data_IF_108966379586
#
_entry.id   IF_108966379586
#
_cell.length_a   1.000
_cell.length_b   1.000
_cell.length_c   1.000
_cell.angle_alpha   90.00
_cell.angle_beta   90.00
_cell.angle_gamma   90.00
#
_symmetry.space_group_name_H-M   'P 1'
#
loop_
_entity.id
_entity.type
_entity.pdbx_description
1 polymer ?
#
# COMPACT_ATOMS: atom_id res chain seq x y z
N UNK A 1 32.74 -10.00 40.29
CA UNK A 1 32.08 -8.50 39.67
C UNK A 1 31.80 -8.62 38.38
N UNK A 2 31.84 -9.53 37.58
CA UNK A 2 32.20 -9.17 36.06
C UNK A 2 30.24 -9.85 35.44
N UNK A 3 29.92 -10.57 35.92
CA UNK A 3 28.72 -10.97 35.43
C UNK A 3 27.57 -9.74 35.38
N UNK A 4 27.60 -8.95 36.40
CA UNK A 4 26.63 -7.35 36.51
C UNK A 4 27.20 -6.52 35.62
N UNK A 5 28.37 -6.47 34.94
CA UNK A 5 28.95 -5.66 34.04
C UNK A 5 28.20 -5.99 32.40
N UNK A 6 28.73 -7.61 32.27
CA UNK A 6 27.92 -7.80 30.86
C UNK A 6 26.59 -7.47 30.94
N UNK A 7 25.95 -8.26 31.83
CA UNK A 7 23.86 -7.97 31.82
C UNK A 7 23.85 -6.21 31.79
N UNK A 8 24.63 -5.39 32.45
CA UNK A 8 24.36 -3.67 32.13
C UNK A 8 24.62 -3.64 30.78
N UNK A 9 25.81 -4.01 30.27
CA UNK A 9 25.96 -3.66 28.72
C UNK A 9 24.64 -4.60 27.79
N UNK A 10 24.30 -5.85 28.21
CA UNK A 10 23.11 -6.07 27.48
C UNK A 10 21.59 -5.54 26.84
N UNK A 11 21.41 -5.21 28.67
CA UNK A 11 20.55 -4.61 28.63
C UNK A 11 20.38 -2.64 28.11
N UNK A 12 21.51 -2.02 27.71
CA UNK A 12 21.82 -0.75 27.08
C UNK A 12 21.98 -0.93 25.79
N UNK A 13 22.18 -2.03 25.20
CA UNK A 13 21.92 -2.32 24.21
C UNK A 13 20.52 -2.69 23.48
N UNK A 14 19.74 -3.30 24.13
CA UNK A 14 18.38 -3.96 24.09
C UNK A 14 17.67 -1.84 23.93
N UNK A 15 18.04 -1.21 25.30
CA UNK A 15 16.92 0.13 25.11
C UNK A 15 17.10 1.08 24.07
N UNK A 16 18.15 0.85 23.39
CA UNK A 16 18.46 1.25 22.04
C UNK A 16 17.72 1.25 20.23
N UNK A 17 17.26 -0.19 20.56
CA UNK A 17 16.61 -0.59 19.36
C UNK A 17 15.25 -0.71 19.73
N UNK A 18 14.17 -0.34 21.11
CA UNK A 18 13.09 0.40 21.04
C UNK A 18 12.32 1.27 20.48
N UNK A 19 12.88 2.30 19.55
CA UNK A 19 12.81 3.59 19.29
C UNK A 19 12.32 3.18 17.74
N UNK A 20 13.16 1.99 16.65
CA UNK A 20 13.33 2.09 16.05
C UNK A 20 11.52 1.29 15.83
N UNK A 21 11.61 -0.27 16.41
CA UNK A 21 10.29 -0.50 16.36
C UNK A 21 8.88 -0.07 16.42
N UNK A 22 8.82 0.74 17.56
CA UNK A 22 7.67 1.58 18.47
C UNK A 22 7.25 2.56 16.41
N UNK A 23 8.28 3.04 16.07
CA UNK A 23 7.77 3.53 14.36
C UNK A 23 7.23 2.73 13.62
N UNK A 24 8.06 1.66 13.46
CA UNK A 24 7.48 0.96 12.55
C UNK A 24 6.41 0.09 12.82
N UNK A 25 5.84 -0.29 14.00
CA UNK A 25 4.43 -0.19 14.40
C UNK A 25 3.51 0.50 14.24
N UNK A 26 3.54 1.61 15.07
CA UNK A 26 3.01 3.33 14.43
C UNK A 26 2.88 3.17 13.55
N UNK A 27 3.61 3.01 11.93
CA UNK A 27 3.34 2.98 10.24
C UNK A 27 2.44 1.66 10.08
N UNK A 28 2.30 0.48 10.48
CA UNK A 28 1.94 -0.44 10.22
C UNK A 28 0.24 -0.52 10.46
N UNK A 29 0.21 0.06 12.09
CA UNK A 29 -1.13 0.51 12.09
C UNK A 29 -1.77 1.42 11.12
N UNK A 30 -1.41 2.93 10.81
CA UNK A 30 -1.45 4.02 9.95
C UNK A 30 -1.77 3.03 8.47
N UNK A 31 -1.15 2.27 7.93
CA UNK A 31 -0.93 1.86 7.01
C UNK A 31 -2.17 0.89 6.74
N UNK A 32 -2.93 -0.04 7.95
CA UNK A 32 -3.85 -0.65 7.63
C UNK A 32 -5.28 -0.18 7.85
N UNK A 33 -4.98 1.16 8.83
CA UNK A 33 -6.34 2.17 8.55
C UNK A 33 -6.51 3.15 7.53
N UNK A 34 -5.19 3.60 7.06
CA UNK A 34 -5.74 4.56 5.21
C UNK A 34 -6.14 3.18 4.04
N UNK A 35 -5.19 1.85 4.38
CA UNK A 35 -6.22 0.96 3.66
C UNK A 35 -8.07 0.51 3.77
N UNK A 36 -8.04 0.61 4.82
CA UNK A 36 -9.54 0.15 5.53
C UNK A 36 -10.63 1.02 5.41
N UNK A 37 -9.72 2.66 5.17
CA UNK A 37 -10.42 3.74 4.81
C UNK A 37 -11.23 3.61 3.45
N UNK A 38 -9.71 3.49 2.23
CA UNK A 38 -9.75 3.41 1.04
C UNK A 38 -10.76 2.61 0.45
N UNK A 39 -10.87 0.90 1.04
CA UNK A 39 -11.97 -0.42 0.98
C UNK A 39 -13.16 0.54 1.55
N UNK A 40 -13.60 1.21 2.50
CA UNK A 40 -14.70 2.06 3.09
C UNK A 40 -15.14 2.71 1.56
N UNK A 41 -14.48 3.65 1.34
CA UNK A 41 -15.11 4.20 0.36
C UNK A 41 -15.43 3.56 -1.36
N UNK A 42 -14.89 2.67 -1.56
CA UNK A 42 -14.84 2.02 -2.54
C UNK A 42 -15.79 0.75 -2.55
N UNK A 43 -16.38 -0.06 -1.86
CA UNK A 43 -16.69 -1.33 -1.42
C UNK A 43 -18.20 -1.10 -1.67
N UNK A 44 -18.67 -2.20 -2.51
CA UNK A 44 -20.55 -1.38 -2.22
C UNK A 44 -20.81 -2.49 -1.53
N UNK A 45 -20.89 -3.10 -0.59
CA UNK A 45 -21.26 -4.13 0.80
C UNK A 45 -19.74 -3.54 2.10
N UNK A 46 -20.34 -3.31 3.21
CA UNK A 46 -18.92 -3.59 4.43
C UNK A 46 -18.10 -4.46 4.22
N UNK A 47 -18.51 -5.85 3.70
CA UNK A 47 -17.09 -6.82 4.21
C UNK A 47 -16.86 -6.99 2.65
N UNK A 48 -17.23 -6.17 1.25
CA UNK A 48 -16.17 -6.30 0.08
C UNK A 48 -14.68 -5.93 0.23
N UNK A 49 -14.02 -7.03 -0.07
CA UNK A 49 -12.56 -6.82 -0.13
C UNK A 49 -12.71 -7.41 -1.09
N UNK A 50 -13.25 -7.65 -2.22
CA UNK A 50 -12.84 -8.56 -3.39
C UNK A 50 -13.56 -7.71 -4.46
N UNK A 51 -13.87 -7.01 -4.48
CA UNK A 51 -14.50 -6.31 -5.85
C UNK A 51 -13.85 -5.88 -6.64
N UNK A 52 -13.72 -5.25 -8.21
CA UNK A 52 -12.83 -4.73 -8.97
C UNK A 52 -12.76 -3.37 -8.27
N UNK A 53 -13.98 -2.55 -8.16
CA UNK A 53 -13.41 -1.15 -7.32
C UNK A 53 -12.70 -1.04 -6.34
N UNK A 54 -12.70 -1.79 -5.79
CA UNK A 54 -11.63 -2.39 -4.13
C UNK A 54 -10.36 -2.54 -4.35
N UNK A 55 -10.42 -3.31 -5.57
CA UNK A 55 -8.83 -3.69 -6.20
C UNK A 55 -8.36 -2.46 -6.47
N UNK A 56 -9.17 -1.96 -7.76
CA UNK A 56 -8.47 -0.86 -8.46
C UNK A 56 -8.13 0.23 -8.01
N UNK A 57 -8.80 0.66 -6.51
CA UNK A 57 -8.56 1.82 -5.88
C UNK A 57 -7.22 1.15 -4.93
N UNK A 58 -7.15 0.57 -4.33
CA UNK A 58 -5.78 -0.21 -3.66
C UNK A 58 -4.39 -0.37 -4.63
N UNK A 59 -5.03 -0.79 -5.93
CA UNK A 59 -3.46 -1.46 -7.10
C UNK A 59 -3.26 0.62 -7.29
N UNK A 60 -4.24 1.97 -6.90
CA UNK A 60 -3.89 3.08 -7.67
C UNK A 60 -3.33 3.95 -6.19
N UNK A 61 -3.33 3.30 -5.34
CA UNK A 61 -2.54 3.99 -4.08
C UNK A 61 -1.29 3.36 -4.14
N UNK A 62 -1.10 2.28 -4.02
CA UNK A 62 0.18 1.59 -4.37
C UNK A 62 0.88 1.82 -5.43
N UNK A 63 0.29 2.03 -6.63
CA UNK A 63 0.91 3.01 -7.66
C UNK A 63 1.52 4.13 -7.51
N UNK A 64 1.09 5.27 -6.77
CA UNK A 64 1.05 6.38 -6.13
C UNK A 64 2.54 6.64 -5.27
N UNK A 65 2.03 5.45 -4.22
CA UNK A 65 3.47 5.55 -3.28
C UNK A 65 4.46 4.88 -4.02
N UNK A 66 4.88 3.76 -4.89
CA UNK A 66 5.69 3.60 -5.78
C UNK A 66 6.52 4.57 -7.07
N UNK A 67 5.72 5.62 -7.41
CA UNK A 67 6.01 6.18 -8.25
C UNK A 67 7.34 7.28 -7.60
N UNK A 68 6.30 7.79 -6.34
CA UNK A 68 7.15 8.52 -5.36
C UNK A 68 8.66 8.21 -5.35
N UNK A 69 8.56 6.70 -4.64
CA UNK A 69 9.55 5.77 -4.29
C UNK A 69 11.02 5.61 -5.49
N UNK A 70 10.19 5.65 -6.65
CA UNK A 70 11.07 5.36 -7.85
C UNK A 70 11.51 7.18 -8.21
N UNK A 71 10.74 7.80 -7.96
CA UNK A 71 11.38 9.23 -7.99
C UNK A 71 12.82 9.42 -7.80
N UNK A 72 12.81 8.80 -6.22
CA UNK A 72 13.93 9.17 -5.13
C UNK A 72 15.23 7.77 -6.00
N UNK A 73 14.57 6.80 -6.02
CA UNK A 73 15.12 5.45 -6.65
C UNK A 73 15.71 5.38 -8.02
N UNK A 74 16.17 6.24 -8.49
CA UNK A 74 15.72 6.00 -10.10
C UNK A 74 16.66 5.00 -10.99
N UNK A 75 17.45 4.04 -9.94
CA UNK A 75 18.16 2.93 -10.29
C UNK A 75 17.51 1.89 -10.43
N UNK A 76 16.46 1.41 -9.48
CA UNK A 76 15.53 0.44 -9.01
C UNK A 76 14.64 -0.29 -10.02
N UNK A 77 15.78 -1.13 -10.60
CA UNK A 77 14.78 -1.66 -12.41
C UNK A 77 13.58 -2.95 -11.91
N UNK A 78 14.05 -3.39 -10.31
CA UNK A 78 12.93 -4.69 -10.15
C UNK A 78 12.03 -3.90 -9.33
N UNK A 79 11.95 -2.85 -8.61
CA UNK A 79 10.82 -2.40 -8.25
C UNK A 79 9.86 -1.65 -9.51
N UNK A 80 10.50 -0.69 -10.40
CA UNK A 80 10.00 -0.25 -11.59
C UNK A 80 9.34 -1.58 -12.13
N UNK A 81 9.87 -3.00 -12.56
CA UNK A 81 8.89 -3.97 -13.29
C UNK A 81 7.79 -3.99 -12.88
N UNK A 82 8.00 -4.10 -11.37
CA UNK A 82 7.01 -4.71 -9.81
C UNK A 82 5.43 -3.42 -10.46
N UNK A 83 6.34 -2.15 -10.85
CA UNK A 83 5.09 -1.49 -10.53
C UNK A 83 4.63 -1.76 -12.22
N UNK A 84 5.29 -1.66 -13.54
CA UNK A 84 4.47 -2.28 -14.22
C UNK A 84 3.39 -3.45 -14.51
N UNK A 85 3.62 -4.18 -13.31
CA UNK A 85 2.99 -5.36 -13.32
C UNK A 85 1.63 -4.63 -12.87
N UNK A 86 1.40 -4.21 -11.71
CA UNK A 86 0.69 -3.47 -11.14
C UNK A 86 -0.49 -2.87 -12.26
N UNK A 87 0.42 -1.67 -12.67
CA UNK A 87 -0.33 -1.07 -13.61
C UNK A 87 -1.12 -1.77 -14.95
N UNK A 88 -0.59 -2.91 -15.34
CA UNK A 88 -1.08 -3.68 -16.27
C UNK A 88 -2.59 -4.83 -15.43
N UNK A 89 -2.30 -4.99 -14.24
CA UNK A 89 -3.48 -5.85 -13.32
C UNK A 89 -4.46 -4.64 -13.22
N UNK A 90 -3.80 -3.23 -12.61
CA UNK A 90 -5.29 -2.58 -13.03
C UNK A 90 -6.01 -2.02 -14.40
N UNK A 91 -5.12 -2.04 -15.44
CA UNK A 91 -5.70 -2.23 -16.66
C UNK A 91 -6.12 -3.34 -16.98
N UNK A 92 -6.19 -4.21 -16.58
CA UNK A 92 -6.98 -5.80 -17.00
C UNK A 92 -8.49 -5.36 -15.96
N UNK A 93 -8.65 -5.07 -15.11
CA UNK A 93 -9.66 -4.82 -13.96
C UNK A 93 -10.76 -3.78 -14.35
N UNK A 94 -10.36 -2.50 -15.04
CA UNK A 94 -10.83 -1.33 -15.78
C UNK A 94 -11.42 -1.90 -17.11
N UNK A 95 -10.87 -2.84 -18.05
CA UNK A 95 -10.90 -3.29 -18.84
C UNK A 95 -12.53 -4.52 -18.73
N UNK A 96 -12.09 -5.21 -17.59
CA UNK A 96 -13.32 -6.10 -17.41
C UNK A 96 -14.08 -5.49 -16.57
N UNK A 97 -14.33 -4.18 -16.16
CA UNK A 97 -15.49 -3.34 -15.37
C UNK A 97 -16.08 -2.96 -16.90
N UNK A 98 -15.23 -2.71 -18.02
CA UNK A 98 -15.84 -1.94 -18.93
C UNK A 98 -16.41 -2.77 -19.70
N UNK A 99 -16.31 -4.29 -19.92
CA UNK A 99 -17.57 -5.03 -20.69
C UNK A 99 -18.37 -5.34 -19.92
N UNK A 100 -18.44 -5.39 -18.69
CA UNK A 100 -19.69 -5.82 -17.39
C UNK A 100 -20.48 -4.71 -17.45
N UNK A 101 -20.37 -3.84 -17.28
CA UNK A 101 -20.83 -2.58 -16.30
C UNK A 101 -20.14 -1.41 -17.26
N UNK A 102 -20.17 -0.54 -17.86
CA UNK A 102 -19.79 0.94 -18.58
C UNK A 102 -19.80 2.05 -17.32
N UNK A 103 -21.38 1.88 -16.48
CA UNK A 103 -21.53 2.67 -15.40
C UNK A 103 -20.51 2.76 -14.43
N UNK A 104 -20.24 1.49 -14.11
CA UNK A 104 -19.12 1.44 -13.01
C UNK A 104 -17.66 1.73 -13.34
N UNK A 105 -17.77 1.58 -14.40
CA UNK A 105 -16.59 1.61 -15.37
C UNK A 105 -16.33 3.66 -14.95
N UNK A 106 -17.11 4.09 -15.85
CA UNK A 106 -16.95 5.66 -15.13
C UNK A 106 -17.28 6.11 -14.08
N UNK A 107 -17.61 5.61 -12.69
CA UNK A 107 -17.47 5.67 -11.25
C UNK A 107 -16.14 6.02 -11.73
N UNK A 108 -15.70 4.79 -11.43
CA UNK A 108 -14.58 4.56 -10.89
C UNK A 108 -13.29 5.02 -11.52
N UNK A 109 -13.67 5.22 -13.16
CA UNK A 109 -12.35 6.33 -13.41
C UNK A 109 -12.62 7.98 -12.97
N UNK A 110 -13.87 8.45 -12.86
CA UNK A 110 -13.80 9.28 -11.96
C UNK A 110 -13.24 9.88 -10.79
N UNK A 111 -13.42 8.55 -9.75
CA UNK A 111 -13.18 8.68 -8.29
C UNK A 111 -11.54 8.40 -8.42
N UNK A 112 -10.55 7.97 -9.21
CA UNK A 112 -9.60 7.46 -8.86
C UNK A 112 -8.88 8.97 -10.06
N UNK A 113 -9.33 9.65 -11.04
CA UNK A 113 -8.87 10.97 -11.69
C UNK A 113 -7.87 9.95 -12.93
N UNK A 114 -8.19 9.11 -13.32
CA UNK A 114 -7.60 8.58 -14.26
C UNK A 114 -7.84 8.91 -15.67
N UNK A 115 -7.98 10.16 -16.30
CA UNK A 115 -8.19 10.76 -17.36
C UNK A 115 -7.59 10.28 -18.53
N UNK A 116 -7.60 9.67 -19.84
CA UNK A 116 -7.09 8.91 -20.84
C UNK A 116 -6.00 9.57 -21.68
#
# INVERSE_FOLDING_TARGET
MAKKKIAKKITKVTKAAEPKVKKVAAKVESISQAKKELVALSATHATDTGSPEVQIALLSKRIGELTEHLKIHKKDLSSRRGLLGLVNKRRKLLMYLLKKDEKRYQVITEKIGLEK
#
